data_IF_368739443550
#
_entry.id   IF_368739443550
#
_cell.length_a   1.000
_cell.length_b   1.000
_cell.length_c   1.000
_cell.angle_alpha   90.00
_cell.angle_beta   90.00
_cell.angle_gamma   90.00
#
_symmetry.space_group_name_H-M   'P 1'
#
loop_
_entity.id
_entity.type
_entity.pdbx_description
1 polymer ?
#
# COMPACT_ATOMS: atom_id res chain seq x y z
N UNK A 1 1.27 3.69 10.06
CA UNK A 1 1.51 3.46 8.92
C UNK A 1 -0.77 3.74 9.17
N UNK A 2 -1.28 4.56 8.20
CA UNK A 2 -2.83 4.82 8.38
C UNK A 2 -3.54 3.55 8.06
N UNK A 3 -4.30 3.41 9.13
CA UNK A 3 -5.55 2.56 9.02
C UNK A 3 -6.13 2.82 7.51
N UNK A 4 -7.28 1.95 7.41
CA UNK A 4 -7.96 1.77 6.21
C UNK A 4 -9.20 2.97 6.85
N UNK A 5 -9.43 2.84 8.06
CA UNK A 5 -10.20 3.89 8.16
C UNK A 5 -10.76 4.75 8.76
N UNK A 6 -8.81 5.49 9.36
CA UNK A 6 -8.45 6.89 9.07
C UNK A 6 -7.95 7.47 7.94
N UNK A 7 -8.40 6.27 6.30
CA UNK A 7 -8.03 6.85 5.28
C UNK A 7 -9.12 7.24 4.98
N UNK A 8 -10.58 6.42 4.88
CA UNK A 8 -11.64 7.03 4.61
C UNK A 8 -12.42 8.48 5.05
N UNK A 9 -11.69 8.34 6.97
CA UNK A 9 -12.43 9.76 7.10
C UNK A 9 -11.68 10.97 6.86
N UNK A 10 -10.10 10.63 6.04
CA UNK A 10 -9.68 11.79 5.50
C UNK A 10 -10.01 12.09 3.83
N UNK A 11 -11.13 10.91 3.22
CA UNK A 11 -11.43 11.44 2.02
C UNK A 11 -12.72 11.74 1.68
N UNK A 12 -13.73 12.07 2.96
CA UNK A 12 -14.88 12.60 3.20
C UNK A 12 -15.07 13.93 2.44
N UNK A 13 -16.05 13.69 1.60
CA UNK A 13 -16.27 15.12 0.85
C UNK A 13 -14.88 15.59 -0.58
N UNK A 14 -13.84 15.14 -0.35
CA UNK A 14 -12.66 15.00 -1.27
C UNK A 14 -13.32 14.84 -2.74
N UNK A 15 -13.01 15.51 -4.15
CA UNK A 15 -13.59 15.36 -5.14
C UNK A 15 -12.52 15.16 -6.22
N UNK A 16 -11.23 15.48 -5.84
CA UNK A 16 -10.15 15.66 -6.93
C UNK A 16 -8.51 15.38 -6.53
N UNK A 17 -8.14 14.14 -7.20
CA UNK A 17 -7.25 13.17 -6.50
C UNK A 17 -5.55 14.24 -7.55
N UNK A 18 -5.08 13.50 -6.61
CA UNK A 18 -3.28 13.34 -7.38
C UNK A 18 -2.60 12.31 -6.86
N UNK A 19 -1.63 11.54 -7.59
CA UNK A 19 -0.76 10.60 -6.98
C UNK A 19 0.38 10.77 -7.92
N UNK A 20 1.48 10.66 -7.01
CA UNK A 20 2.85 11.24 -6.93
C UNK A 20 3.94 9.84 -6.71
N UNK A 21 4.27 8.96 -7.67
CA UNK A 21 5.08 8.21 -7.26
C UNK A 21 6.54 8.83 -7.22
N UNK A 22 7.58 8.00 -5.77
CA UNK A 22 8.90 8.69 -5.31
C UNK A 22 9.69 7.56 -6.25
N UNK A 23 10.82 8.79 -7.32
CA UNK A 23 11.77 7.77 -8.20
C UNK A 23 12.72 7.30 -7.26
N UNK A 24 12.61 5.66 -7.49
CA UNK A 24 13.12 4.86 -6.28
C UNK A 24 13.59 5.18 -4.93
N UNK A 25 12.19 5.36 -3.77
CA UNK A 25 12.29 6.54 -2.88
C UNK A 25 13.51 5.88 -2.14
N UNK A 26 13.73 4.76 -1.77
CA UNK A 26 14.85 4.45 -1.14
C UNK A 26 16.40 4.77 -1.05
N UNK A 27 16.55 4.81 -2.54
CA UNK A 27 17.91 5.32 -3.39
C UNK A 27 17.90 6.77 -2.83
N UNK A 28 17.25 7.37 -2.77
CA UNK A 28 17.18 8.96 -2.29
C UNK A 28 17.28 9.34 -1.08
N UNK A 29 17.45 8.34 0.12
CA UNK A 29 17.65 8.52 1.19
C UNK A 29 18.82 8.32 1.48
N UNK A 30 20.03 9.09 2.01
CA UNK A 30 21.27 8.95 2.91
C UNK A 30 21.55 7.89 3.41
N UNK A 31 22.57 7.02 3.48
CA UNK A 31 22.90 5.74 4.31
C UNK A 31 24.12 6.49 5.89
N UNK A 32 23.32 5.80 6.91
CA UNK A 32 24.42 6.60 8.00
C UNK A 32 26.17 6.11 7.92
N UNK A 33 26.95 6.80 8.08
CA UNK A 33 28.10 6.42 7.95
C UNK A 33 28.67 4.94 8.36
N UNK A 34 28.07 4.81 9.69
CA UNK A 34 28.69 3.43 10.60
C UNK A 34 27.55 2.27 10.44
N UNK A 35 26.56 2.65 9.73
CA UNK A 35 25.81 1.49 8.69
C UNK A 35 26.25 1.22 7.64
N UNK A 36 27.29 1.84 6.97
CA UNK A 36 27.59 1.83 5.31
C UNK A 36 27.98 0.22 5.36
N UNK A 37 28.96 -0.14 6.28
CA UNK A 37 29.69 -1.29 6.27
C UNK A 37 28.58 -2.34 5.95
N UNK A 38 27.91 -2.55 6.85
CA UNK A 38 26.76 -3.52 6.72
C UNK A 38 25.88 -3.72 5.75
N UNK A 39 26.02 -2.58 4.89
CA UNK A 39 25.61 -2.81 3.29
C UNK A 39 26.60 -3.47 2.32
N UNK A 40 27.34 -3.72 2.84
CA UNK A 40 28.85 -3.83 1.96
C UNK A 40 28.45 -5.21 1.55
N UNK A 41 28.74 -5.49 -0.14
CA UNK A 41 28.45 -6.67 -0.96
C UNK A 41 30.00 -7.07 -1.73
N UNK A 42 30.79 -8.11 -1.98
CA UNK A 42 30.87 -8.30 -2.93
C UNK A 42 30.64 -9.06 -4.64
N UNK A 43 31.86 -8.23 -5.62
CA UNK A 43 31.17 -8.51 -6.83
C UNK A 43 32.86 -9.09 -7.04
N UNK A 44 33.15 -9.96 -8.64
CA UNK A 44 34.54 -10.09 -9.10
C UNK A 44 35.50 -8.98 -8.59
N UNK A 45 34.96 -7.89 -9.16
CA UNK A 45 35.81 -6.55 -9.38
C UNK A 45 36.06 -6.22 -7.98
N UNK A 46 35.49 -6.59 -6.70
CA UNK A 46 35.98 -5.60 -5.84
C UNK A 46 34.66 -5.59 -4.24
N UNK A 47 35.42 -5.16 -3.53
CA UNK A 47 33.93 -4.55 -2.44
C UNK A 47 33.16 -3.51 -2.91
N UNK A 48 31.57 -3.16 -2.83
CA UNK A 48 31.01 -2.18 -3.21
C UNK A 48 30.01 -1.58 -2.01
N UNK A 49 30.51 -0.49 -1.40
CA UNK A 49 29.58 0.56 -0.19
C UNK A 49 28.62 1.12 -0.52
N UNK A 50 27.44 1.02 -0.38
CA UNK A 50 26.33 1.61 -0.99
C UNK A 50 26.51 3.14 0.14
N UNK A 51 26.06 4.30 -0.66
CA UNK A 51 25.90 5.53 0.38
C UNK A 51 24.45 5.90 0.65
N UNK A 52 23.90 4.87 -0.10
CA UNK A 52 22.22 5.39 0.02
C UNK A 52 21.71 4.06 0.36
N UNK A 53 20.91 4.12 1.00
CA UNK A 53 19.69 2.79 1.81
C UNK A 53 19.17 1.85 0.09
N UNK A 54 20.07 1.00 0.33
CA UNK A 54 19.70 -0.25 -1.00
C UNK A 54 18.23 -1.02 -0.53
N UNK A 55 18.41 -1.07 -1.95
CA UNK A 55 16.55 -1.77 -1.76
C UNK A 55 17.06 -3.53 -1.47
N UNK A 56 16.03 -3.41 -0.52
CA UNK A 56 15.83 -5.14 0.11
C UNK A 56 16.44 -5.29 1.58
N UNK A 57 16.68 -4.39 2.21
CA UNK A 57 16.95 -3.07 3.11
C UNK A 57 15.52 -3.66 4.79
N UNK A 58 15.81 -4.29 5.59
CA UNK A 58 14.48 -4.55 6.45
C UNK A 58 13.49 -4.27 6.56
N UNK A 59 14.11 -2.32 6.86
CA UNK A 59 13.41 -1.08 7.48
C UNK A 59 12.90 0.11 6.30
N UNK A 60 13.32 -0.11 5.04
CA UNK A 60 13.20 1.13 4.23
C UNK A 60 12.37 2.18 3.98
N UNK A 61 10.99 0.79 3.74
CA UNK A 61 9.98 1.72 3.68
C UNK A 61 9.36 2.35 4.52
N UNK A 62 9.30 1.98 5.90
CA UNK A 62 9.05 2.85 7.52
C UNK A 62 9.95 4.01 6.97
N UNK A 63 11.52 3.68 7.32
CA UNK A 63 11.74 5.28 7.25
C UNK A 63 11.88 5.94 6.29
N UNK A 64 11.86 5.53 5.08
CA UNK A 64 11.43 6.43 3.55
C UNK A 64 9.60 7.36 4.17
N UNK A 65 8.63 6.40 4.43
CA UNK A 65 7.53 7.02 5.04
C UNK A 65 7.77 7.98 6.10
N UNK A 66 8.16 7.51 6.71
CA UNK A 66 8.32 9.03 8.32
C UNK A 66 8.88 10.10 7.40
N UNK A 67 10.22 10.02 6.82
CA UNK A 67 10.69 11.08 6.63
C UNK A 67 9.65 12.18 5.37
N UNK A 68 8.84 11.58 4.32
CA UNK A 68 8.13 11.79 3.36
C UNK A 68 6.68 12.81 4.55
N UNK A 69 6.43 11.87 5.45
CA UNK A 69 5.42 12.12 6.09
C UNK A 69 5.60 13.37 7.49
N UNK A 70 6.96 13.55 7.79
CA UNK A 70 7.52 14.43 8.65
C UNK A 70 7.23 15.85 7.17
N UNK A 71 8.05 15.54 6.11
CA UNK A 71 8.01 17.17 5.78
C UNK A 71 6.61 17.14 5.01
N UNK A 72 5.80 16.43 5.04
CA UNK A 72 4.55 16.61 4.85
C UNK A 72 3.74 17.20 5.42
N UNK A 73 4.13 17.01 6.63
CA UNK A 73 3.45 17.29 7.97
C UNK A 73 2.18 18.43 7.98
N UNK A 74 2.52 19.22 7.13
CA UNK A 74 1.88 20.88 6.72
C UNK A 74 0.45 20.57 6.63
N UNK A 75 0.63 19.54 5.31
CA UNK A 75 -0.84 18.75 4.51
C UNK A 75 -1.08 18.04 4.84
N UNK A 76 -0.89 17.10 5.71
CA UNK A 76 -1.42 15.83 6.62
C UNK A 76 -2.67 16.27 7.45
N UNK A 77 -3.63 15.64 8.38
CA UNK A 77 -4.45 14.42 7.03
C UNK A 77 -4.78 15.31 6.30
N UNK A 78 -5.61 16.32 6.08
CA UNK A 78 -6.28 17.44 5.49
C UNK A 78 -6.46 17.38 4.12
N UNK A 79 -5.10 17.68 2.87
CA UNK A 79 -4.90 17.26 1.64
C UNK A 79 -3.89 16.79 1.35
N UNK A 80 -3.31 15.99 2.57
CA UNK A 80 -2.25 14.80 1.83
C UNK A 80 -2.45 13.74 2.84
N UNK A 81 -2.15 12.55 1.77
CA UNK A 81 -1.84 11.10 2.24
C UNK A 81 -0.88 10.59 1.75
N UNK A 82 0.22 9.70 2.92
CA UNK A 82 1.60 8.94 2.43
C UNK A 82 1.60 7.69 2.81
N UNK A 83 1.14 7.18 1.84
CA UNK A 83 1.58 5.22 1.61
C UNK A 83 2.91 4.85 0.94
N UNK A 84 3.77 4.75 2.23
CA UNK A 84 5.18 3.82 1.45
C UNK A 84 5.57 5.15 0.65
N UNK A 85 5.84 4.64 -0.79
CA UNK A 85 6.29 5.27 -1.93
C UNK A 85 5.09 5.99 -2.94
N UNK A 86 3.97 5.87 -2.20
CA UNK A 86 2.81 6.90 -3.03
C UNK A 86 2.82 8.25 -2.32
N UNK A 87 2.55 9.33 -2.75
CA UNK A 87 2.21 10.51 -2.21
C UNK A 87 0.95 10.72 -2.80
N UNK A 88 -0.08 10.76 -2.29
CA UNK A 88 -1.70 11.35 -2.81
C UNK A 88 -1.98 12.53 -2.05
N UNK A 89 -2.48 13.48 -2.78
CA UNK A 89 -3.14 15.03 -2.61
C UNK A 89 -4.25 14.81 -3.24
N UNK A 90 -5.36 15.49 -2.15
CA UNK A 90 -7.18 15.38 -2.15
C UNK A 90 -7.36 17.10 -1.95
N UNK A 91 -8.51 17.10 -2.19
CA UNK A 91 -9.33 18.16 -2.49
C UNK A 91 -10.00 18.62 -2.59
N UNK A 92 -11.66 19.14 -2.47
CA UNK A 92 -13.26 19.31 -2.11
C UNK A 92 -12.93 20.12 -3.71
N UNK A 93 -12.38 20.98 -4.25
CA UNK A 93 -12.39 21.59 -5.43
C UNK A 93 -10.83 21.66 -6.12
N UNK A 94 -10.84 21.98 -7.89
CA UNK A 94 -9.83 22.11 -8.11
C UNK A 94 -9.02 23.22 -7.84
N UNK A 95 -9.51 24.58 -7.88
CA UNK A 95 -8.71 25.72 -7.03
C UNK A 95 -7.80 24.84 -5.84
N UNK A 96 -8.16 24.76 -4.77
CA UNK A 96 -7.79 24.41 -3.75
C UNK A 96 -6.80 23.00 -4.19
N UNK A 97 -6.77 21.95 -4.93
CA UNK A 97 -5.66 21.30 -5.00
C UNK A 97 -4.78 21.56 -5.73
N UNK A 98 -4.77 23.23 -6.50
CA UNK A 98 -3.56 23.61 -7.69
C UNK A 98 -2.86 24.41 -6.08
N UNK A 99 -3.26 24.88 -5.01
CA UNK A 99 -2.86 25.81 -4.04
C UNK A 99 -1.81 24.40 -2.78
N UNK A 100 -3.14 23.61 -2.94
CA UNK A 100 -2.20 22.12 -2.11
C UNK A 100 -0.91 21.88 -3.21
N UNK A 101 -0.85 21.79 -4.02
CA UNK A 101 0.35 21.18 -5.31
C UNK A 101 1.21 22.12 -4.91
N UNK A 102 0.85 23.45 -5.28
CA UNK A 102 2.13 24.76 -4.82
C UNK A 102 2.81 24.56 -4.31
N UNK A 103 1.94 24.27 -2.57
CA UNK A 103 3.07 23.83 -1.36
C UNK A 103 3.40 22.45 -1.36
N UNK A 104 2.80 21.61 -1.78
CA UNK A 104 3.91 20.06 -2.00
C UNK A 104 4.84 20.06 -2.51
N UNK A 105 4.36 20.85 -4.02
CA UNK A 105 6.49 20.45 -4.89
C UNK A 105 7.22 21.67 -4.24
N UNK A 106 6.64 22.85 -3.37
CA UNK A 106 8.00 23.57 -2.79
C UNK A 106 8.45 22.81 -1.92
N UNK A 107 7.93 22.14 -0.97
CA UNK A 107 8.40 20.69 -0.14
C UNK A 107 9.04 20.23 -0.31
N UNK A 108 8.57 19.25 -1.61
CA UNK A 108 9.51 17.73 -2.52
C UNK A 108 10.64 18.86 -3.11
N UNK A 109 10.66 20.19 -3.45
CA UNK A 109 11.63 21.01 -3.87
C UNK A 109 12.81 21.03 -3.13
N UNK A 110 12.47 21.40 -1.92
CA UNK A 110 13.06 21.98 -0.43
C UNK A 110 14.22 20.59 0.15
N UNK A 111 13.21 19.39 0.34
CA UNK A 111 13.61 18.30 0.57
C UNK A 111 14.40 17.45 -0.53
N UNK A 112 14.09 18.49 -0.97
CA UNK A 112 15.01 17.37 -2.27
C UNK A 112 14.95 15.44 -2.79
N UNK A 113 13.37 15.87 -2.93
CA UNK A 113 12.62 14.43 -3.36
C UNK A 113 12.61 14.55 -4.87
N UNK A 114 12.95 12.98 -5.53
CA UNK A 114 12.50 13.05 -6.74
C UNK A 114 10.74 12.29 -7.36
N UNK A 115 10.28 13.18 -7.94
CA UNK A 115 8.84 12.46 -8.24
C UNK A 115 9.35 11.30 -9.96
N UNK A 116 8.49 10.99 -9.84
CA UNK A 116 8.37 10.25 -11.41
C UNK A 116 7.22 10.70 -11.93
N UNK A 117 7.32 11.76 -12.60
CA UNK A 117 6.64 12.21 -13.92
C UNK A 117 5.69 11.48 -14.59
N UNK A 118 5.99 9.63 -15.02
CA UNK A 118 5.42 8.69 -16.09
C UNK A 118 4.69 8.17 -15.06
N UNK A 119 4.58 8.28 -13.83
CA UNK A 119 3.20 7.26 -12.51
C UNK A 119 2.74 8.64 -11.87
N UNK A 120 3.34 10.16 -12.00
CA UNK A 120 2.33 10.55 -11.54
C UNK A 120 0.93 10.70 -11.96
N UNK A 121 -0.05 11.23 -11.56
CA UNK A 121 -1.30 11.56 -12.08
C UNK A 121 -1.89 12.60 -11.65
N UNK A 122 -2.85 13.52 -12.16
CA UNK A 122 -3.18 15.05 -11.90
C UNK A 122 -4.53 15.06 -12.09
N UNK A 123 -5.56 15.79 -11.09
CA UNK A 123 -7.04 15.84 -11.86
C UNK A 123 -7.62 14.78 -11.68
N UNK A 124 -7.37 13.76 -11.31
CA UNK A 124 -8.16 12.22 -11.18
C UNK A 124 -9.49 12.50 -10.72
N UNK A 125 -10.21 11.92 -10.80
CA UNK A 125 -11.84 11.86 -9.95
C UNK A 125 -11.48 10.61 -9.45
N UNK A 126 -10.61 9.62 -9.54
CA UNK A 126 -11.10 8.14 -8.78
C UNK A 126 -9.23 7.81 -8.96
N UNK A 127 -8.66 7.53 -7.92
CA UNK A 127 -7.16 7.16 -8.02
C UNK A 127 -7.10 5.89 -7.47
N UNK A 128 -6.30 5.03 -7.59
CA UNK A 128 -5.74 3.81 -7.34
C UNK A 128 -5.03 3.74 -6.11
N UNK A 129 -4.96 3.21 -5.05
CA UNK A 129 -3.76 3.36 -4.23
C UNK A 129 -4.06 1.82 -3.19
N UNK A 130 -2.75 1.47 -2.97
CA UNK A 130 -2.77 0.11 -2.60
C UNK A 130 -3.66 -1.05 -2.56
N UNK A 131 -4.48 -0.96 -4.23
CA UNK A 131 -4.99 -2.21 -4.76
C UNK A 131 -6.38 -1.49 -4.26
N UNK A 132 -6.77 -0.28 -3.89
CA UNK A 132 -8.08 0.09 -3.62
C UNK A 132 -8.29 1.63 -4.27
N UNK A 133 -9.76 0.99 -4.76
CA UNK A 133 -10.24 2.85 -5.72
C UNK A 133 -10.58 3.88 -4.80
N UNK A 134 -10.05 4.96 -4.94
CA UNK A 134 -10.41 6.10 -4.23
C UNK A 134 -11.08 6.85 -4.94
N UNK A 135 -12.81 7.18 -4.36
CA UNK A 135 -13.54 8.16 -5.38
C UNK A 135 -14.30 9.14 -4.64
N UNK A 136 -15.23 10.31 -4.36
CA UNK A 136 -15.76 11.02 -3.73
C UNK A 136 -16.81 9.74 -3.00
N UNK A 137 -17.66 9.10 -3.67
CA UNK A 137 -18.11 7.83 -3.19
C UNK A 137 -17.38 7.09 -2.16
N UNK A 138 -16.17 7.18 -1.79
CA UNK A 138 -15.67 6.86 -0.63
C UNK A 138 -14.60 5.59 -1.40
N UNK A 139 -13.71 4.88 -0.68
CA UNK A 139 -12.74 3.74 -0.85
C UNK A 139 -13.63 2.11 -1.11
N UNK A 140 -13.02 1.81 -2.32
CA UNK A 140 -13.43 0.60 -2.97
C UNK A 140 -12.02 -0.38 -3.21
N UNK A 141 -12.37 -1.71 -3.20
CA UNK A 141 -11.45 -2.36 -3.88
C UNK A 141 -11.28 -2.65 -5.17
N UNK A 142 -10.49 -2.65 -5.62
CA UNK A 142 -9.66 -2.69 -7.43
C UNK A 142 -10.62 -4.45 -7.63
N UNK A 143 -11.07 -3.97 -8.67
CA UNK A 143 -12.27 -5.22 -8.79
C UNK A 143 -11.15 -5.88 -9.65
N UNK A 144 -10.02 -5.78 -10.31
CA UNK A 144 -8.91 -6.86 -10.98
C UNK A 144 -8.54 -7.80 -9.76
N UNK A 145 -7.60 -7.40 -8.60
CA UNK A 145 -7.37 -7.66 -7.37
C UNK A 145 -8.40 -8.70 -6.66
N UNK A 146 -9.60 -8.24 -6.87
CA UNK A 146 -10.90 -9.09 -6.57
C UNK A 146 -11.35 -10.17 -7.29
N UNK A 147 -10.71 -10.30 -8.41
CA UNK A 147 -11.19 -10.88 -9.47
C UNK A 147 -9.98 -12.25 -9.22
N UNK A 148 -8.83 -11.70 -9.46
CA UNK A 148 -7.48 -12.42 -9.25
C UNK A 148 -7.73 -13.19 -7.55
N UNK A 149 -7.92 -12.38 -6.90
CA UNK A 149 -8.36 -13.32 -5.60
C UNK A 149 -9.54 -14.68 -5.69
N UNK A 150 -10.47 -14.20 -6.48
CA UNK A 150 -11.26 -15.56 -6.71
C UNK A 150 -11.32 -16.30 -7.39
N UNK A 151 -10.42 -15.74 -8.47
CA UNK A 151 -9.60 -17.03 -9.39
C UNK A 151 -8.49 -18.05 -8.52
N UNK A 152 -8.31 -18.00 -7.60
CA UNK A 152 -6.90 -18.66 -6.90
C UNK A 152 -7.84 -20.23 -6.85
N UNK A 153 -6.79 -20.95 -7.34
CA UNK A 153 -7.03 -22.35 -7.35
C UNK A 153 -7.45 -23.03 -5.48
N UNK A 154 -8.59 -23.88 -5.13
CA UNK A 154 -8.60 -24.51 -3.94
C UNK A 154 -7.40 -24.91 -2.91
N UNK A 155 -6.87 -24.66 -2.39
CA UNK A 155 -5.58 -24.98 -1.66
C UNK A 155 -4.92 -26.33 -1.37
N UNK A 156 -4.18 -26.79 -2.16
CA UNK A 156 -4.10 -28.14 -1.73
C UNK A 156 -3.18 -28.54 -0.83
N UNK A 157 -2.23 -27.65 -0.59
CA UNK A 157 -1.11 -27.57 0.96
C UNK A 157 -0.93 -26.71 1.55
N UNK A 158 -0.86 -27.30 2.78
CA UNK A 158 -0.40 -26.43 4.04
C UNK A 158 -0.27 -25.20 4.01
N UNK A 159 0.96 -24.96 3.04
CA UNK A 159 1.45 -23.42 2.09
C UNK A 159 0.34 -22.59 1.32
N UNK A 160 -0.24 -23.55 0.24
CA UNK A 160 -0.84 -22.95 -0.54
C UNK A 160 -2.66 -22.24 0.89
N UNK A 161 -2.59 -22.94 1.65
CA UNK A 161 -3.72 -22.21 2.51
C UNK A 161 -3.11 -21.57 3.31
N UNK A 162 -2.35 -21.38 4.18
CA UNK A 162 -1.54 -20.17 4.61
C UNK A 162 -1.62 -18.58 3.59
N UNK A 163 -1.25 -19.08 2.38
CA UNK A 163 -0.97 -18.01 1.18
C UNK A 163 -2.68 -17.54 0.73
N UNK A 164 -3.73 -18.12 0.85
CA UNK A 164 -4.88 -18.16 1.11
C UNK A 164 -5.81 -17.50 2.31
N UNK A 165 -5.50 -17.47 3.25
CA UNK A 165 -5.53 -17.34 4.08
C UNK A 165 -5.34 -15.13 4.42
N UNK A 166 -3.71 -15.33 4.34
CA UNK A 166 -2.92 -14.10 4.09
C UNK A 166 -3.15 -13.36 3.19
N UNK A 167 -3.72 -14.14 1.78
CA UNK A 167 -4.08 -12.70 0.55
C UNK A 167 -5.57 -12.98 1.09
N UNK A 168 -6.99 -13.58 2.07
CA UNK A 168 -7.69 -13.07 2.10
C UNK A 168 -8.18 -12.22 3.01
N UNK A 169 -7.10 -12.01 4.09
CA UNK A 169 -7.32 -11.06 5.43
C UNK A 169 -7.27 -9.82 5.25
N UNK A 170 -6.43 -9.57 4.10
CA UNK A 170 -5.84 -8.07 3.07
C UNK A 170 -6.94 -7.61 3.00
N UNK A 171 -8.43 -7.91 2.65
CA UNK A 171 -9.55 -7.46 2.53
C UNK A 171 -10.72 -7.31 4.20
N UNK A 172 -10.39 -8.37 5.18
CA UNK A 172 -11.27 -8.28 6.21
C UNK A 172 -10.86 -7.17 6.69
N UNK A 173 -9.76 -6.55 6.86
CA UNK A 173 -8.59 -4.87 7.55
C UNK A 173 -9.47 -3.98 6.87
N UNK A 174 -10.10 -4.24 5.35
CA UNK A 174 -10.52 -3.10 4.74
C UNK A 174 -12.07 -2.68 5.06
N UNK A 175 -12.74 -3.21 4.55
CA UNK A 175 -13.76 -3.78 4.73
C UNK A 175 -14.78 -2.68 5.92
N UNK A 176 -14.29 -3.08 7.14
CA UNK A 176 -15.42 -2.76 8.02
C UNK A 176 -16.48 -3.22 8.91
N UNK A 177 -17.34 -4.05 7.62
CA UNK A 177 -17.83 -5.38 7.60
C UNK A 177 -17.42 -6.54 8.14
N UNK A 178 -17.76 -7.23 9.23
CA UNK A 178 -17.96 -8.52 9.49
C UNK A 178 -17.56 -9.65 8.13
N UNK A 179 -16.46 -9.26 7.92
CA UNK A 179 -15.80 -10.81 7.08
C UNK A 179 -16.11 -11.96 7.85
N UNK A 180 -16.46 -13.04 7.11
CA UNK A 180 -17.20 -14.61 8.09
C UNK A 180 -15.71 -14.62 8.47
N UNK A 181 -16.68 -15.15 10.27
CA UNK A 181 -15.83 -14.80 11.23
C UNK A 181 -14.92 -15.78 10.86
N UNK A 182 -13.35 -15.29 10.82
CA UNK A 182 -12.21 -15.29 11.18
C UNK A 182 -11.87 -16.29 12.49
N UNK A 183 -12.67 -17.54 12.44
CA UNK A 183 -12.06 -18.41 13.09
C UNK A 183 -10.88 -19.00 13.01
N UNK A 184 -10.11 -18.36 13.97
CA UNK A 184 -8.36 -19.10 14.15
C UNK A 184 -8.34 -20.22 13.53
N UNK A 185 -8.00 -20.25 12.25
CA UNK A 185 -7.77 -21.52 11.26
C UNK A 185 -6.40 -21.44 11.59
N UNK A 186 -5.78 -22.24 13.02
CA UNK A 186 -4.66 -22.32 12.95
C UNK A 186 -4.28 -23.10 12.02
N UNK A 187 -2.84 -23.17 11.37
CA UNK A 187 -2.34 -23.86 10.66
C UNK A 187 -1.60 -25.25 11.14
N UNK A 188 -2.17 -25.94 12.26
CA UNK A 188 -1.53 -27.00 12.99
C UNK A 188 -1.39 -28.06 11.68
N UNK A 189 -0.41 -29.06 11.74
CA UNK A 189 -0.25 -30.08 10.48
C UNK A 189 -1.59 -31.09 10.45
N UNK A 190 -1.94 -31.25 11.85
CA UNK A 190 -2.42 -32.73 12.45
C UNK A 190 -3.67 -32.42 12.48
N UNK A 191 -4.50 -31.87 12.19
CA UNK A 191 -5.87 -32.34 12.21
C UNK A 191 -6.91 -31.94 10.63
N UNK A 192 -7.36 -33.24 10.57
CA UNK A 192 -8.46 -33.16 9.56
C UNK A 192 -9.46 -31.86 9.62
N UNK A 193 -10.10 -31.80 10.55
CA UNK A 193 -10.82 -30.29 10.91
C UNK A 193 -10.67 -28.84 10.52
N UNK A 194 -9.53 -28.60 10.08
CA UNK A 194 -8.53 -26.87 9.85
C UNK A 194 -8.99 -27.09 8.03
N UNK A 195 -9.06 -28.21 7.84
CA UNK A 195 -8.67 -28.43 6.49
C UNK A 195 -10.33 -28.32 5.65
N UNK A 196 -11.00 -28.73 6.17
CA UNK A 196 -12.50 -28.89 5.34
C UNK A 196 -12.98 -26.92 6.21
N UNK A 197 -12.97 -26.75 6.96
CA UNK A 197 -12.68 -25.28 6.95
C UNK A 197 -12.61 -24.16 6.05
N UNK A 198 -11.46 -24.56 6.05
CA UNK A 198 -10.34 -23.67 5.05
C UNK A 198 -11.27 -24.33 3.67
N UNK A 199 -11.28 -24.96 3.27
CA UNK A 199 -12.19 -25.22 2.09
C UNK A 199 -13.84 -24.68 1.61
N UNK A 200 -14.57 -24.93 3.24
CA UNK A 200 -15.46 -24.27 3.07
C UNK A 200 -15.93 -22.82 2.88
N UNK A 201 -14.64 -22.33 4.21
CA UNK A 201 -14.91 -20.64 3.55
C UNK A 201 -14.12 -20.26 2.47
N UNK A 202 -12.92 -21.09 1.80
CA UNK A 202 -12.61 -20.58 0.44
C UNK A 202 -13.89 -20.99 -0.82
N UNK A 203 -14.57 -21.86 -0.36
CA UNK A 203 -16.21 -21.61 -1.55
C UNK A 203 -17.14 -21.12 -1.47
N UNK A 204 -17.22 -20.57 0.18
CA UNK A 204 -17.96 -19.08 0.34
C UNK A 204 -17.45 -17.98 -0.15
N UNK A 205 -16.07 -18.02 0.11
CA UNK A 205 -15.86 -16.56 -0.67
C UNK A 205 -16.20 -16.58 -1.70
N UNK A 206 -16.00 -17.74 -2.64
CA UNK A 206 -15.95 -17.47 -4.23
C UNK A 206 -17.64 -17.36 -4.37
N UNK A 207 -18.35 -18.43 -3.77
CA UNK A 207 -19.82 -17.65 -3.72
C UNK A 207 -20.20 -16.41 -3.34
N UNK A 208 -19.68 -15.72 -2.42
CA UNK A 208 -19.97 -14.23 -2.33
C UNK A 208 -19.42 -13.18 -3.28
N UNK A 209 -18.12 -13.48 -3.67
CA UNK A 209 -17.40 -12.60 -4.26
C UNK A 209 -16.89 -12.69 -5.48
N UNK A 210 -17.21 -14.07 -5.97
CA UNK A 210 -16.80 -14.78 -7.51
C UNK A 210 -17.72 -14.78 -8.07
N UNK A 211 -18.67 -13.69 -7.84
CA UNK A 211 -20.08 -13.94 -9.21
C UNK A 211 -19.76 -14.01 -10.23
N UNK A 212 -20.69 -15.08 -10.75
CA UNK A 212 -21.01 -15.44 -11.95
C UNK A 212 -21.08 -14.52 -13.37
N UNK A 213 -20.18 -14.81 -13.90
CA UNK A 213 -19.74 -13.70 -15.47
C UNK A 213 -21.29 -13.95 -16.08
#
# INVERSE_FOLDING_TARGET
MPTAATTNESFHDKKVFASFDFTQGFWQLPLDKESREVFSFITPDGVYTPARVPQGAMDPALHFQSQVQTKLAPLIPHSALVWVDDGILFAATVPELLETLKVFFKIVKEANFKLNTAKSSLFELEIKCCGRLISSEGVRHDPARVSALASLPLPATVDDLQYFVCATNYKAIACGTSGPPTRSVSCEKDGESGWSVARELAAEWRRVYGGTS
#
